data_IF_996811923916
#
_entry.id   IF_996811923916
#
_cell.length_a   1.000
_cell.length_b   1.000
_cell.length_c   1.000
_cell.angle_alpha   90.00
_cell.angle_beta   90.00
_cell.angle_gamma   90.00
#
_symmetry.space_group_name_H-M   'P 1'
#
loop_
_entity.id
_entity.type
_entity.pdbx_description
1 polymer ?
#
# COMPACT_ATOMS: atom_id res chain seq x y z
N UNK A 1 -23.19 -5.02 -18.43
CA UNK A 1 -22.12 -4.29 -17.80
C UNK A 1 -23.57 -3.51 -16.23
N UNK A 2 -24.85 -3.76 -16.60
CA UNK A 2 -25.59 -3.46 -15.72
C UNK A 2 -25.66 -4.40 -14.51
N UNK A 3 -25.43 -5.51 -14.49
CA UNK A 3 -25.41 -6.41 -13.21
C UNK A 3 -24.16 -6.27 -12.40
N UNK A 4 -23.35 -5.64 -11.83
CA UNK A 4 -22.69 -5.81 -11.33
C UNK A 4 -22.93 -4.63 -10.11
N UNK A 5 -23.28 -3.28 -10.67
CA UNK A 5 -24.32 -2.08 -9.78
C UNK A 5 -25.62 -2.05 -9.41
N UNK A 6 -26.63 -3.61 -9.51
CA UNK A 6 -27.89 -3.84 -9.21
C UNK A 6 -26.80 -4.68 -8.31
N UNK A 7 -26.23 -5.49 -8.42
CA UNK A 7 -25.52 -6.53 -7.32
C UNK A 7 -24.94 -6.01 -5.71
N UNK A 8 -24.03 -4.26 -5.99
CA UNK A 8 -23.79 -3.42 -5.02
C UNK A 8 -24.55 -2.84 -4.86
N UNK A 9 -25.86 -2.50 -5.14
CA UNK A 9 -26.80 -1.67 -4.70
C UNK A 9 -27.64 -2.82 -3.49
N UNK A 10 -27.79 -4.26 -4.22
CA UNK A 10 -28.59 -5.21 -3.52
C UNK A 10 -28.23 -5.89 -2.11
N UNK A 11 -26.85 -5.83 -1.93
CA UNK A 11 -25.63 -6.11 -1.15
C UNK A 11 -25.85 -4.53 -0.18
N UNK A 12 -25.77 -3.50 -0.72
CA UNK A 12 -26.22 -2.40 0.26
C UNK A 12 -27.64 -2.25 0.66
N UNK A 13 -28.67 -2.82 0.07
CA UNK A 13 -30.00 -2.82 0.11
C UNK A 13 -30.36 -3.78 1.29
N UNK A 14 -29.66 -4.86 1.69
CA UNK A 14 -29.70 -5.60 2.49
C UNK A 14 -29.44 -5.25 3.86
N UNK A 15 -28.79 -4.52 4.33
CA UNK A 15 -28.46 -3.82 5.42
C UNK A 15 -29.70 -3.50 6.36
N UNK A 16 -30.26 -3.91 7.17
CA UNK A 16 -31.43 -4.07 7.86
C UNK A 16 -31.72 -2.13 8.00
N UNK A 17 -33.02 -2.31 7.26
CA UNK A 17 -33.57 -1.01 7.46
C UNK A 17 -33.72 -0.16 8.70
N UNK A 18 -32.92 0.21 9.43
CA UNK A 18 -32.43 1.30 10.24
C UNK A 18 -32.16 2.57 8.95
N UNK A 19 -32.56 3.70 9.20
CA UNK A 19 -31.76 5.05 8.28
C UNK A 19 -30.76 5.11 7.86
N UNK A 20 -30.04 4.35 7.05
CA UNK A 20 -29.19 3.86 6.43
C UNK A 20 -28.18 4.86 6.31
N UNK A 21 -26.84 5.12 6.27
CA UNK A 21 -25.58 5.86 6.41
C UNK A 21 -25.69 6.46 5.09
N UNK A 22 -25.96 7.16 4.80
CA UNK A 22 -25.76 8.50 3.92
C UNK A 22 -24.22 8.33 3.38
N UNK A 23 -24.10 7.46 2.22
CA UNK A 23 -22.49 7.53 1.96
C UNK A 23 -21.57 6.64 2.28
N UNK A 24 -21.11 5.74 1.87
CA UNK A 24 -19.47 5.10 2.08
C UNK A 24 -18.60 6.43 1.95
N UNK A 25 -18.70 7.29 2.73
CA UNK A 25 -17.41 7.90 2.74
C UNK A 25 -16.64 6.99 3.57
N UNK A 26 -15.40 6.97 2.93
CA UNK A 26 -14.30 6.21 2.99
C UNK A 26 -13.26 7.13 3.93
N UNK A 27 -13.35 7.66 4.97
CA UNK A 27 -12.58 8.43 5.61
C UNK A 27 -11.65 7.62 6.15
N UNK A 28 -10.54 8.21 5.06
CA UNK A 28 -9.10 8.11 5.49
C UNK A 28 -8.78 6.62 4.69
N UNK A 29 -9.68 7.12 3.22
CA UNK A 29 -9.02 5.60 1.58
C UNK A 29 -7.65 6.56 1.88
N UNK A 30 -6.31 5.56 0.96
CA UNK A 30 -4.78 6.06 0.56
C UNK A 30 -4.43 4.92 -0.42
N UNK A 31 -4.91 6.11 -1.49
CA UNK A 31 -4.68 4.77 -2.77
C UNK A 31 -2.91 5.64 -2.92
N UNK A 32 -1.99 4.60 -3.14
CA UNK A 32 -0.72 4.73 -3.38
C UNK A 32 -0.48 4.64 -4.93
N UNK A 33 -0.32 5.42 -5.52
CA UNK A 33 0.05 5.31 -7.25
C UNK A 33 1.55 5.39 -7.35
N UNK A 34 1.86 3.89 -7.90
CA UNK A 34 3.67 3.71 -8.03
C UNK A 34 4.03 4.45 -9.67
N UNK A 35 4.27 5.36 -10.07
CA UNK A 35 4.53 5.84 -11.37
C UNK A 35 5.96 5.94 -11.49
N UNK A 36 6.41 5.97 -12.94
CA UNK A 36 7.83 5.97 -14.13
C UNK A 36 7.82 7.88 -14.11
N UNK A 37 8.75 8.43 -14.38
CA UNK A 37 9.47 10.01 -14.33
C UNK A 37 8.72 9.82 -16.18
N UNK A 38 8.37 8.79 -17.12
CA UNK A 38 8.16 8.75 -18.48
C UNK A 38 6.51 9.26 -18.67
N UNK A 39 5.81 9.43 -17.50
CA UNK A 39 4.51 9.86 -17.83
C UNK A 39 4.89 11.25 -17.54
N UNK A 40 3.77 11.67 -18.77
CA UNK A 40 3.59 13.20 -18.76
C UNK A 40 2.87 13.59 -18.34
N UNK A 41 3.44 15.03 -17.63
CA UNK A 41 3.01 16.22 -16.60
C UNK A 41 1.43 16.00 -16.70
N UNK A 42 0.20 16.28 -17.44
CA UNK A 42 -0.52 15.82 -17.86
C UNK A 42 -1.44 15.03 -17.21
N UNK A 43 -0.97 13.74 -17.49
CA UNK A 43 -1.90 12.49 -17.23
C UNK A 43 -1.18 12.63 -15.61
N UNK A 44 0.06 13.06 -14.97
CA UNK A 44 0.29 12.73 -13.75
C UNK A 44 -0.76 13.88 -13.16
N UNK A 45 -0.69 15.03 -13.61
CA UNK A 45 -2.15 16.03 -13.09
C UNK A 45 -3.63 15.03 -12.70
N UNK A 46 -3.86 14.56 -13.94
CA UNK A 46 -5.29 13.73 -13.63
C UNK A 46 -5.07 12.43 -12.72
N UNK A 47 -3.72 12.34 -12.20
CA UNK A 47 -4.01 11.09 -11.23
C UNK A 47 -4.07 11.64 -10.08
N UNK A 48 -4.06 13.52 -9.88
CA UNK A 48 -3.85 13.96 -8.68
C UNK A 48 -5.69 14.18 -8.14
N UNK A 49 -6.03 13.42 -6.88
CA UNK A 49 -6.68 13.24 -6.44
C UNK A 49 -6.29 13.39 -4.61
N UNK A 50 -7.73 13.57 -4.02
CA UNK A 50 -7.82 14.14 -2.32
C UNK A 50 -7.21 13.04 -1.72
N UNK A 51 -7.31 11.85 -1.98
CA UNK A 51 -6.57 10.57 -1.11
C UNK A 51 -5.41 10.00 -1.70
N UNK A 52 -4.79 10.35 -3.23
CA UNK A 52 -3.66 9.93 -4.11
C UNK A 52 -2.35 10.24 -3.39
N UNK A 53 -1.63 9.50 -2.96
CA UNK A 53 -0.22 9.47 -2.25
C UNK A 53 0.76 8.81 -3.77
N UNK A 54 1.11 9.60 -4.02
CA UNK A 54 2.78 9.63 -5.55
C UNK A 54 3.53 8.83 -4.60
N UNK A 55 4.21 7.86 -5.69
CA UNK A 55 5.98 7.56 -5.23
C UNK A 55 5.99 7.66 -7.24
N UNK A 56 6.91 8.43 -7.04
CA UNK A 56 7.59 8.65 -8.48
C UNK A 56 9.04 8.36 -8.37
N UNK A 57 8.76 7.08 -9.50
CA UNK A 57 10.23 6.57 -10.12
C UNK A 57 11.21 7.46 -10.76
N UNK A 58 12.31 8.00 -10.50
CA UNK A 58 13.03 8.40 -11.42
C UNK A 58 14.50 7.86 -12.11
N UNK A 59 14.52 8.44 -13.21
CA UNK A 59 15.71 8.43 -14.28
C UNK A 59 16.53 9.17 -13.48
N UNK A 60 16.42 10.37 -13.79
CA UNK A 60 17.32 11.49 -13.21
C UNK A 60 17.02 12.00 -11.85
N UNK A 61 17.72 12.44 -11.22
CA UNK A 61 17.54 13.29 -9.70
C UNK A 61 16.75 15.12 -10.44
N UNK A 62 17.40 15.43 -11.28
CA UNK A 62 16.52 16.61 -12.12
C UNK A 62 15.01 16.35 -12.97
N UNK A 63 13.90 16.91 -11.85
CA UNK A 63 12.72 16.91 -12.55
C UNK A 63 12.24 17.83 -13.25
N UNK A 64 11.78 17.72 -14.49
CA UNK A 64 11.00 18.87 -15.52
C UNK A 64 10.05 19.78 -14.81
N UNK A 65 10.08 21.22 -14.67
CA UNK A 65 9.80 21.86 -14.02
C UNK A 65 8.12 21.61 -14.25
N UNK A 66 7.34 21.14 -15.50
CA UNK A 66 6.22 20.69 -15.57
C UNK A 66 5.86 19.46 -14.49
N UNK A 67 6.73 18.76 -14.46
CA UNK A 67 6.39 17.56 -13.97
C UNK A 67 6.38 17.77 -12.06
N UNK A 68 7.04 18.75 -12.10
CA UNK A 68 6.96 19.38 -10.55
C UNK A 68 6.15 19.76 -10.32
N UNK A 69 5.50 20.64 -11.12
CA UNK A 69 4.31 21.43 -11.10
C UNK A 69 3.32 20.38 -10.59
N UNK A 70 3.28 19.04 -11.18
CA UNK A 70 2.41 18.14 -11.14
C UNK A 70 2.43 17.42 -9.92
N UNK A 71 3.41 17.05 -9.33
CA UNK A 71 3.79 16.59 -7.84
C UNK A 71 3.38 17.24 -7.06
N UNK A 72 3.40 18.72 -7.45
CA UNK A 72 2.67 19.49 -6.16
C UNK A 72 1.37 19.58 -5.94
N UNK A 73 0.50 18.98 -6.75
CA UNK A 73 -0.96 19.15 -7.03
C UNK A 73 -1.07 18.05 -5.79
N UNK A 74 -0.49 16.89 -5.80
CA UNK A 74 -0.44 15.51 -4.27
C UNK A 74 -0.68 16.29 -3.38
N UNK A 75 -1.50 15.56 -2.47
CA UNK A 75 -1.64 15.56 -0.63
C UNK A 75 -0.37 15.20 -0.53
N UNK A 76 0.44 14.38 -1.00
CA UNK A 76 1.53 13.71 -0.44
C UNK A 76 2.46 13.20 -1.37
N UNK A 77 3.07 12.90 -1.87
CA UNK A 77 4.07 13.04 -2.89
C UNK A 77 5.76 12.32 -2.08
N UNK A 78 6.42 11.53 -2.59
CA UNK A 78 7.30 10.92 -3.05
C UNK A 78 7.96 10.50 -4.03
N UNK A 79 9.52 10.90 -4.21
CA UNK A 79 10.60 11.19 -5.26
C UNK A 79 11.73 10.53 -5.45
N UNK A 80 11.44 9.17 -5.94
CA UNK A 80 12.86 8.17 -5.79
C UNK A 80 14.30 9.39 -6.12
N UNK A 81 15.24 9.26 -5.38
CA UNK A 81 16.47 9.83 -5.70
C UNK A 81 17.55 8.91 -5.53
N UNK A 82 18.15 9.20 -6.66
CA UNK A 82 19.55 7.94 -6.80
C UNK A 82 20.65 8.83 -5.78
N UNK A 83 22.00 8.19 -5.67
CA UNK A 83 23.02 8.98 -5.55
C UNK A 83 24.13 9.24 -6.33
N UNK A 84 24.57 10.56 -5.99
CA UNK A 84 24.56 10.84 -5.10
C UNK A 84 23.18 12.36 -4.86
N UNK A 85 23.01 12.53 -3.31
CA UNK A 85 21.80 13.27 -3.70
C UNK A 85 22.51 14.79 -3.61
N UNK A 86 22.23 15.51 -3.91
CA UNK A 86 22.75 17.34 -4.14
C UNK A 86 21.93 18.26 -3.63
N UNK A 87 22.21 19.13 -2.98
CA UNK A 87 21.28 20.11 -2.61
C UNK A 87 20.19 20.65 -3.49
N UNK A 88 20.58 21.26 -4.78
CA UNK A 88 19.97 21.67 -5.78
C UNK A 88 19.02 20.57 -6.19
N UNK A 89 18.94 19.42 -5.98
CA UNK A 89 18.13 18.14 -5.92
C UNK A 89 16.86 18.35 -4.86
N UNK A 90 17.22 18.96 -3.85
CA UNK A 90 16.23 19.26 -2.46
C UNK A 90 15.33 20.66 -3.17
N UNK A 91 16.54 21.75 -3.67
CA UNK A 91 15.73 22.96 -3.82
C UNK A 91 14.67 23.03 -4.83
N UNK A 92 14.67 21.84 -5.62
CA UNK A 92 13.79 21.88 -7.11
C UNK A 92 12.25 21.11 -6.33
N UNK A 93 12.00 21.20 -5.34
CA UNK A 93 10.71 20.93 -4.87
C UNK A 93 10.62 22.20 -3.73
N UNK A 94 10.90 23.34 -3.84
CA UNK A 94 10.88 24.07 -2.89
C UNK A 94 9.28 24.62 -3.87
N UNK A 95 9.08 24.51 -4.86
CA UNK A 95 7.63 24.72 -5.42
C UNK A 95 6.62 23.61 -5.16
N UNK A 96 6.61 22.39 -4.31
CA UNK A 96 6.16 21.11 -3.72
C UNK A 96 6.49 20.80 -2.68
N UNK A 97 5.75 21.76 -1.29
CA UNK A 97 6.33 22.01 -0.27
C UNK A 97 5.65 20.60 0.43
N UNK A 98 4.97 19.83 -0.28
CA UNK A 98 4.28 18.18 0.04
C UNK A 98 5.45 17.37 -0.07
N UNK A 99 6.12 17.33 -1.14
CA UNK A 99 6.85 16.20 -1.54
C UNK A 99 8.08 15.96 -0.78
N UNK A 100 8.40 14.82 -0.67
CA UNK A 100 9.26 13.86 -0.02
C UNK A 100 10.08 13.45 -0.73
N UNK A 101 11.24 13.13 -0.07
CA UNK A 101 12.01 12.07 -0.99
C UNK A 101 12.24 10.48 -0.70
N UNK A 102 12.00 9.83 -1.56
CA UNK A 102 12.27 8.52 -1.62
C UNK A 102 13.68 8.12 -1.36
N UNK A 103 14.06 7.21 -0.97
CA UNK A 103 15.63 6.61 -0.58
C UNK A 103 15.73 4.90 -0.59
N UNK A 104 16.83 4.70 -1.42
CA UNK A 104 16.58 2.90 -1.37
C UNK A 104 17.84 3.13 -0.27
N UNK A 105 17.93 1.53 -0.01
CA UNK A 105 18.66 1.39 1.06
C UNK A 105 20.57 1.36 0.60
N UNK A 106 20.54 1.19 -0.80
CA UNK A 106 21.65 1.61 -1.28
C UNK A 106 22.02 3.12 -1.17
N UNK A 107 21.65 4.05 -0.72
CA UNK A 107 21.52 5.09 -0.32
C UNK A 107 22.10 5.30 0.89
N UNK A 108 22.01 4.35 1.99
CA UNK A 108 21.76 4.61 3.10
C UNK A 108 23.22 4.71 3.49
N UNK A 109 24.33 3.95 2.74
CA UNK A 109 25.66 3.67 3.13
C UNK A 109 26.80 4.60 2.24
N UNK A 110 25.95 5.51 1.28
CA UNK A 110 27.07 6.50 0.10
C UNK A 110 27.29 7.85 1.12
N UNK A 111 26.45 8.57 1.81
CA UNK A 111 26.61 10.08 2.52
C UNK A 111 26.16 10.04 3.30
N UNK A 112 27.18 10.49 4.77
CA UNK A 112 26.26 10.89 5.66
C UNK A 112 26.42 12.68 5.70
N UNK A 113 25.68 13.13 5.29
CA UNK A 113 24.62 14.49 5.30
C UNK A 113 24.16 15.02 4.03
N UNK A 114 23.36 14.39 3.12
CA UNK A 114 22.38 15.05 2.43
C UNK A 114 21.78 15.03 3.60
N UNK A 115 20.98 14.40 4.27
CA UNK A 115 19.69 14.45 5.06
C UNK A 115 19.32 16.05 5.77
N UNK A 116 20.51 16.55 6.42
CA UNK A 116 20.51 17.95 6.54
C UNK A 116 20.38 18.78 5.52
N UNK A 117 20.98 18.60 4.83
CA UNK A 117 20.62 19.54 3.52
C UNK A 117 19.14 19.67 3.18
N UNK A 118 18.43 18.45 3.29
CA UNK A 118 16.82 18.43 2.78
C UNK A 118 16.01 19.47 3.52
N UNK A 119 16.34 19.86 4.76
CA UNK A 119 15.67 20.52 5.67
C UNK A 119 14.46 19.44 6.34
N UNK A 120 13.28 20.68 6.62
CA UNK A 120 12.36 19.88 7.42
C UNK A 120 11.24 18.54 6.25
N UNK A 121 11.80 18.14 5.21
CA UNK A 121 11.17 17.26 4.28
C UNK A 121 11.06 16.45 4.76
N UNK A 122 10.03 15.46 4.39
CA UNK A 122 9.01 14.13 4.46
C UNK A 122 10.34 13.22 3.82
N UNK A 123 10.75 12.32 4.54
CA UNK A 123 11.42 11.03 4.24
C UNK A 123 10.79 9.73 3.94
N UNK A 124 10.73 9.35 2.75
CA UNK A 124 10.55 7.66 2.87
C UNK A 124 11.86 6.72 2.49
N UNK A 125 11.96 5.82 3.20
CA UNK A 125 12.83 4.78 2.96
C UNK A 125 12.21 3.43 2.75
N UNK A 126 13.02 2.92 1.70
CA UNK A 126 12.49 1.41 1.29
C UNK A 126 14.29 1.02 1.52
N UNK A 127 13.95 -0.28 2.50
CA UNK A 127 14.64 -1.36 2.93
C UNK A 127 14.73 -2.69 2.40
N UNK A 128 15.43 -2.58 1.31
CA UNK A 128 15.83 -4.38 0.77
C UNK A 128 16.43 -4.99 1.50
N UNK A 129 16.14 -6.22 1.57
CA UNK A 129 17.01 -6.85 2.24
C UNK A 129 17.30 -7.52 3.64
N UNK A 130 17.99 -7.99 4.26
CA UNK A 130 18.24 -7.71 5.81
C UNK A 130 17.53 -6.42 6.29
N UNK A 131 17.66 -6.17 7.75
CA UNK A 131 17.64 -5.19 8.47
C UNK A 131 18.26 -5.25 9.99
N UNK A 132 19.52 -5.26 9.77
CA UNK A 132 20.28 -5.18 11.27
C UNK A 132 20.34 -4.00 12.05
N UNK A 133 20.92 -4.31 12.74
CA UNK A 133 20.65 -2.67 13.53
C UNK A 133 21.92 -1.82 13.29
N UNK A 134 22.47 -1.95 12.18
CA UNK A 134 23.14 -0.99 11.58
C UNK A 134 22.61 -0.16 10.51
N UNK A 135 21.68 -0.84 9.83
CA UNK A 135 20.64 -0.28 8.43
C UNK A 135 19.65 0.24 9.57
N UNK A 136 19.16 -0.09 10.34
CA UNK A 136 18.12 0.47 11.69
C UNK A 136 18.37 1.64 12.20
N UNK A 137 19.38 1.39 12.54
CA UNK A 137 20.59 3.31 13.49
C UNK A 137 20.17 4.04 12.05
N UNK A 138 21.00 3.85 10.98
CA UNK A 138 20.97 4.42 9.73
C UNK A 138 19.50 5.03 9.21
N UNK A 139 18.72 4.19 8.94
CA UNK A 139 17.08 4.48 8.75
C UNK A 139 16.89 5.54 9.76
N UNK A 140 16.84 5.18 11.20
CA UNK A 140 16.36 6.07 12.37
C UNK A 140 16.74 7.21 12.15
N UNK A 141 18.00 7.61 11.61
CA UNK A 141 18.95 9.15 11.78
C UNK A 141 18.33 9.83 10.66
N UNK A 142 17.17 9.56 9.57
CA UNK A 142 16.75 10.17 8.55
C UNK A 142 15.61 10.21 8.83
N UNK A 143 14.94 10.33 10.42
CA UNK A 143 13.82 10.34 10.87
C UNK A 143 13.01 10.29 9.72
N UNK A 144 12.60 8.79 8.78
CA UNK A 144 11.42 9.03 7.93
C UNK A 144 10.04 8.86 8.67
N UNK A 145 9.21 9.59 7.52
CA UNK A 145 7.86 9.58 7.85
C UNK A 145 7.32 8.44 7.40
N UNK A 146 7.92 7.42 6.60
CA UNK A 146 7.78 6.28 6.55
C UNK A 146 8.52 5.05 5.67
N UNK A 147 9.09 3.73 6.12
CA UNK A 147 9.79 3.40 6.19
C UNK A 147 9.08 1.79 5.25
N UNK A 148 9.39 1.15 4.26
CA UNK A 148 8.70 0.17 3.66
C UNK A 148 10.51 -0.97 3.94
N UNK A 149 9.73 -1.79 4.29
CA UNK A 149 10.89 -3.20 4.26
C UNK A 149 10.69 -4.45 3.42
N UNK A 150 10.89 -4.37 2.23
CA UNK A 150 11.18 -5.95 1.52
C UNK A 150 11.80 -6.70 1.83
N UNK A 151 12.00 -7.85 3.11
CA UNK A 151 12.84 -8.61 3.57
C UNK A 151 12.70 -9.36 2.13
N UNK A 152 14.08 -10.34 1.75
CA UNK A 152 13.81 -11.88 1.19
C UNK A 152 13.57 -13.17 1.97
N UNK A 153 13.28 -14.07 1.88
CA UNK A 153 12.79 -15.34 3.06
C UNK A 153 13.66 -15.07 3.63
N UNK A 154 14.76 -15.56 3.51
CA UNK A 154 15.96 -15.47 4.94
C UNK A 154 16.41 -14.10 5.81
N UNK A 155 15.76 -12.99 5.14
CA UNK A 155 15.62 -12.05 5.60
C UNK A 155 14.62 -11.82 6.88
N UNK A 156 13.52 -12.07 6.80
CA UNK A 156 12.03 -12.01 7.41
C UNK A 156 12.62 -12.43 8.72
N UNK A 157 13.21 -12.04 9.91
CA UNK A 157 13.64 -12.70 11.22
C UNK A 157 13.36 -11.93 12.12
N UNK A 158 12.82 -12.47 13.13
CA UNK A 158 12.30 -11.90 14.29
C UNK A 158 13.06 -10.52 14.76
N UNK A 159 14.25 -10.59 14.96
CA UNK A 159 15.16 -9.41 14.92
C UNK A 159 15.17 -8.33 14.20
N UNK A 160 15.08 -8.55 12.83
CA UNK A 160 14.54 -7.30 11.97
C UNK A 160 13.16 -7.07 12.16
N UNK A 161 12.07 -7.82 12.38
CA UNK A 161 11.28 -7.44 12.63
C UNK A 161 11.17 -6.10 13.85
N UNK A 162 11.79 -6.64 15.13
CA UNK A 162 11.76 -5.89 16.45
C UNK A 162 12.76 -4.99 15.63
N UNK A 163 13.45 -4.51 15.38
CA UNK A 163 14.32 -3.43 14.80
C UNK A 163 13.34 -2.63 13.48
N UNK A 164 12.44 -3.34 12.46
CA UNK A 164 11.46 -2.31 12.36
C UNK A 164 10.18 -1.47 12.95
N UNK A 165 10.16 -2.53 14.16
CA UNK A 165 8.93 -2.14 15.21
C UNK A 165 9.50 -0.67 15.92
N UNK A 166 10.50 -0.65 16.18
CA UNK A 166 11.56 0.47 16.55
C UNK A 166 11.61 2.30 15.76
N UNK A 167 11.69 1.90 14.34
CA UNK A 167 11.96 2.91 13.57
C UNK A 167 10.49 4.02 13.90
N UNK A 168 10.81 5.05 13.34
CA UNK A 168 10.16 6.26 13.49
C UNK A 168 9.28 5.95 12.01
N UNK A 169 7.95 6.79 11.87
CA UNK A 169 6.87 6.95 11.04
C UNK A 169 6.05 5.57 10.77
N UNK A 170 5.13 5.30 9.36
CA UNK A 170 4.50 4.45 9.13
C UNK A 170 5.33 3.56 8.70
N UNK A 171 5.10 2.26 9.02
CA UNK A 171 5.95 1.01 8.83
C UNK A 171 5.37 0.30 7.41
N UNK A 172 5.80 -0.26 6.74
CA UNK A 172 4.88 -0.89 5.86
C UNK A 172 6.08 -2.10 5.51
N UNK A 173 5.62 -3.79 5.83
CA UNK A 173 6.36 -4.77 5.25
C UNK A 173 5.51 -5.22 4.25
N UNK A 174 6.72 -5.23 2.96
CA UNK A 174 6.37 -6.22 1.95
C UNK A 174 7.15 -7.52 2.03
N UNK A 175 6.36 -8.29 2.06
CA UNK A 175 6.79 -9.67 2.16
C UNK A 175 6.57 -10.01 0.86
N UNK A 176 8.19 -10.14 0.11
CA UNK A 176 7.57 -10.74 -1.57
C UNK A 176 7.00 -12.06 -1.21
N UNK A 177 6.37 -12.02 -2.44
CA UNK A 177 5.27 -13.74 -2.63
C UNK A 177 5.83 -14.99 -2.06
N UNK A 178 5.28 -15.40 -0.70
CA UNK A 178 4.76 -16.56 -0.63
C UNK A 178 4.22 -17.51 -1.71
N UNK A 179 3.39 -16.84 -2.28
CA UNK A 179 2.88 -16.81 -3.64
C UNK A 179 3.18 -17.92 -4.71
N UNK A 180 4.98 -18.46 -4.71
CA UNK A 180 5.46 -19.66 -5.54
C UNK A 180 5.12 -21.07 -4.92
N UNK A 181 4.05 -21.66 -4.05
CA UNK A 181 4.20 -22.61 -3.76
C UNK A 181 3.01 -23.50 -4.55
N UNK A 182 2.15 -22.62 -4.74
CA UNK A 182 0.65 -23.22 -5.30
C UNK A 182 0.72 -23.43 -6.39
N UNK A 183 0.93 -22.83 -7.36
CA UNK A 183 0.90 -22.93 -8.88
C UNK A 183 2.22 -24.56 -9.44
N UNK A 184 2.94 -25.10 -8.35
CA UNK A 184 3.83 -26.37 -8.70
C UNK A 184 2.77 -27.53 -8.24
N UNK A 185 1.75 -27.22 -7.62
CA UNK A 185 0.80 -28.60 -7.68
C UNK A 185 -0.07 -29.26 -8.24
N UNK A 186 -0.39 -28.26 -9.68
CA UNK A 186 -1.31 -28.54 -10.64
C UNK A 186 -0.73 -29.21 -11.45
N UNK A 187 0.20 -30.02 -12.08
CA UNK A 187 0.29 -30.98 -12.57
C UNK A 187 0.67 -32.51 -12.27
N UNK A 188 -0.40 -32.99 -11.29
CA UNK A 188 -0.06 -34.43 -11.22
C UNK A 188 -1.52 -35.27 -12.28
N UNK A 189 -1.48 -35.64 -13.04
CA UNK A 189 -1.86 -36.17 -13.99
C UNK A 189 -2.81 -37.12 -13.21
N UNK A 190 -4.15 -37.43 -13.52
CA UNK A 190 -4.88 -37.91 -13.23
C UNK A 190 -4.88 -39.73 -13.26
N UNK A 191 -4.08 -40.86 -12.55
CA UNK A 191 -4.50 -42.08 -12.67
C UNK A 191 -5.74 -42.73 -12.58
N UNK A 192 -5.42 -43.93 -12.81
CA UNK A 192 -6.80 -44.42 -13.21
C UNK A 192 -7.26 -44.65 -11.78
N UNK A 193 -8.71 -44.81 -11.50
CA UNK A 193 -9.61 -45.17 -9.92
C UNK A 193 -9.24 -46.54 -9.87
N UNK A 194 -9.24 -46.68 -8.44
CA UNK A 194 -9.26 -47.96 -7.47
C UNK A 194 -10.19 -47.63 -6.58
N UNK A 195 -11.36 -48.19 -6.61
CA UNK A 195 -12.20 -47.99 -5.71
C UNK A 195 -12.14 -48.05 -3.95
N UNK A 196 -12.66 -47.64 -3.16
CA UNK A 196 -13.09 -48.33 -1.92
C UNK A 196 -12.30 -47.36 -0.64
N UNK A 197 -12.38 -46.65 -0.10
CA UNK A 197 -13.22 -46.95 1.28
C UNK A 197 -13.64 -45.35 2.27
N UNK A 198 -14.91 -45.29 2.95
CA UNK A 198 -15.01 -44.99 3.76
C UNK A 198 -15.01 -43.65 4.55
N UNK A 199 -16.09 -43.10 4.78
CA UNK A 199 -16.30 -41.56 5.36
C UNK A 199 -15.56 -41.48 6.66
N UNK A 200 -15.00 -40.63 7.14
CA UNK A 200 -14.02 -40.22 8.48
C UNK A 200 -15.04 -38.92 8.11
N UNK A 201 -15.88 -38.45 9.59
CA UNK A 201 -16.41 -37.54 9.31
C UNK A 201 -15.07 -35.86 9.84
N UNK A 202 -15.63 -35.15 8.79
CA UNK A 202 -14.88 -33.54 8.66
C UNK A 202 -15.48 -32.74 9.82
N UNK A 203 -14.42 -33.19 11.20
CA UNK A 203 -14.07 -32.53 12.08
C UNK A 203 -13.56 -30.46 11.32
N UNK A 204 -15.02 -30.12 11.89
CA UNK A 204 -15.45 -28.74 11.16
C UNK A 204 -13.95 -27.63 11.61
N UNK A 205 -13.28 -27.15 11.07
CA UNK A 205 -12.05 -26.16 11.49
C UNK A 205 -12.83 -25.39 12.17
N UNK A 206 -11.81 -24.58 13.41
CA UNK A 206 -12.46 -23.81 14.38
C UNK A 206 -12.67 -22.60 13.41
N UNK A 207 -13.43 -21.97 13.42
CA UNK A 207 -14.16 -20.64 13.05
C UNK A 207 -12.94 -19.30 13.59
N UNK A 208 -12.23 -18.71 12.88
CA UNK A 208 -11.24 -17.77 13.36
C UNK A 208 -12.36 -16.74 14.03
N UNK A 209 -11.60 -17.16 15.57
CA UNK A 209 -12.64 -16.05 16.71
C UNK A 209 -12.43 -14.56 16.23
N UNK A 210 -13.46 -14.02 15.89
CA UNK A 210 -13.52 -12.15 15.89
C UNK A 210 -12.59 -11.71 16.56
N UNK A 211 -11.75 -11.19 16.30
CA UNK A 211 -10.81 -9.89 17.07
C UNK A 211 -11.84 -9.10 17.74
N UNK A 212 -11.79 -9.82 18.81
CA UNK A 212 -12.76 -8.69 19.96
C UNK A 212 -11.71 -7.73 20.50
N UNK A 213 -12.44 -6.33 20.46
CA UNK A 213 -11.67 -5.34 20.74
C UNK A 213 -11.54 -5.76 22.46
N UNK A 214 -10.37 -6.57 22.80
CA UNK A 214 -9.58 -6.78 24.09
C UNK A 214 -9.72 -5.22 25.37
N UNK A 215 -10.31 -4.50 25.75
CA UNK A 215 -10.81 -3.47 26.32
C UNK A 215 -8.98 -3.37 26.94
N UNK A 216 -8.70 -2.84 26.19
CA UNK A 216 -7.24 -1.88 25.88
C UNK A 216 -7.14 -0.81 27.60
N UNK A 217 -6.95 -1.02 28.38
CA UNK A 217 -6.50 -0.35 29.71
C UNK A 217 -5.95 1.25 28.99
N UNK A 218 -6.60 2.19 29.56
CA UNK A 218 -6.64 3.51 29.14
C UNK A 218 -5.16 4.02 29.62
N UNK A 219 -4.63 3.32 30.14
CA UNK A 219 -3.39 4.14 31.02
C UNK A 219 -1.79 4.31 30.62
N UNK A 220 -1.66 3.33 29.42
CA UNK A 220 -0.17 2.77 29.06
C UNK A 220 -0.11 2.74 28.50
N UNK A 221 -0.28 3.04 26.90
CA UNK A 221 -0.03 2.72 25.76
C UNK A 221 -0.09 4.05 25.05
N UNK A 222 0.16 5.30 25.30
CA UNK A 222 0.43 6.61 24.35
C UNK A 222 1.80 7.05 23.88
N UNK A 223 2.95 5.57 24.21
CA UNK A 223 3.74 5.44 23.21
C UNK A 223 3.42 5.15 22.03
N UNK A 224 3.98 6.08 20.94
CA UNK A 224 3.27 6.17 19.41
C UNK A 224 3.37 4.91 18.89
N UNK A 225 1.96 4.40 19.19
CA UNK A 225 1.63 3.02 18.30
C UNK A 225 2.15 3.09 17.32
N UNK A 226 3.37 2.57 16.63
CA UNK A 226 3.73 2.48 15.50
C UNK A 226 3.04 1.61 14.78
N UNK A 227 2.14 2.18 13.77
CA UNK A 227 1.33 1.90 12.92
C UNK A 227 2.25 0.66 11.90
N UNK A 228 2.24 -0.42 11.92
CA UNK A 228 2.73 -1.62 10.99
C UNK A 228 1.22 -1.88 10.27
N UNK A 229 2.28 -1.52 8.66
CA UNK A 229 1.14 -2.27 7.90
C UNK A 229 1.91 -3.54 7.02
N UNK A 230 0.81 -4.24 6.51
CA UNK A 230 1.56 -5.65 5.82
C UNK A 230 0.99 -5.30 4.43
N UNK A 231 1.76 -5.04 3.63
CA UNK A 231 1.88 -5.32 1.79
C UNK A 231 1.74 -6.53 1.55
N UNK A 232 0.26 -6.99 1.03
CA UNK A 232 0.52 -8.13 0.23
C UNK A 232 -0.44 -7.83 -0.95
N UNK A 233 0.09 -8.65 -1.65
CA UNK A 233 -0.39 -8.97 -3.42
C UNK A 233 -2.13 -9.39 -3.43
N UNK A 234 -2.72 -8.52 -3.99
CA UNK A 234 -4.15 -9.13 -4.65
C UNK A 234 -4.23 -10.40 -5.02
N UNK A 235 -5.27 -11.10 -4.22
CA UNK A 235 -5.08 -12.44 -4.80
C UNK A 235 -4.58 -13.48 -3.57
N UNK A 236 -3.67 -13.44 -3.00
CA UNK A 236 -2.67 -13.85 -2.13
C UNK A 236 -3.83 -14.52 -1.10
N UNK A 237 -3.30 -15.76 -0.60
CA UNK A 237 -4.39 -16.17 0.47
C UNK A 237 -3.71 -15.87 1.78
N UNK A 238 -4.13 -15.12 2.79
CA UNK A 238 -3.90 -14.31 3.60
C UNK A 238 -4.64 -14.57 4.76
N UNK A 239 -4.84 -15.62 5.98
CA UNK A 239 -5.90 -15.47 6.97
C UNK A 239 -5.36 -14.28 7.41
N UNK A 240 -6.88 -13.30 7.32
CA UNK A 240 -6.93 -12.31 8.06
C UNK A 240 -5.47 -11.82 8.57
N UNK A 241 -5.20 -10.47 8.52
CA UNK A 241 -3.68 -9.31 9.24
C UNK A 241 -4.34 -9.44 10.66
N UNK A 242 -3.24 -9.97 11.33
CA UNK A 242 -3.22 -10.16 12.75
C UNK A 242 -3.98 -8.50 13.43
N UNK A 243 -4.66 -8.83 14.50
CA UNK A 243 -5.45 -7.58 15.05
C UNK A 243 -5.01 -6.19 15.01
N UNK A 244 -5.12 -5.46 14.47
CA UNK A 244 -4.72 -3.73 15.00
C UNK A 244 -3.59 -3.73 14.12
N UNK A 245 -3.29 -4.64 12.99
CA UNK A 245 -2.30 -3.62 11.72
C UNK A 245 -3.11 -3.19 10.52
N UNK A 246 -2.66 -2.36 10.28
CA UNK A 246 -3.61 -1.80 8.75
C UNK A 246 -3.01 -2.74 7.63
N UNK A 247 -3.91 -3.35 6.65
CA UNK A 247 -3.54 -3.85 5.65
C UNK A 247 -3.76 -2.76 4.19
N UNK A 248 -2.26 -3.47 3.65
CA UNK A 248 -1.72 -2.63 2.38
C UNK A 248 -1.98 -3.83 1.51
N UNK A 249 -3.02 -3.62 0.45
CA UNK A 249 -2.93 -4.09 -0.58
C UNK A 249 -1.91 -3.99 -2.28
N UNK A 250 -1.31 -4.70 -2.43
CA UNK A 250 -0.68 -4.28 -4.11
C UNK A 250 -1.82 -4.62 -5.14
N UNK A 251 -1.78 -4.04 -6.00
CA UNK A 251 -3.22 -4.52 -7.32
C UNK A 251 -2.10 -4.88 -7.82
N UNK A 252 -1.86 -5.72 -8.62
CA UNK A 252 -1.37 -5.75 -10.30
C UNK A 252 -2.71 -5.45 -11.07
N UNK A 253 -2.50 -4.76 -12.49
CA UNK A 253 -3.34 -4.37 -13.09
C UNK A 253 -4.53 -3.83 -12.62
N UNK A 254 -6.03 -4.10 -13.46
CA UNK A 254 -6.69 -3.47 -13.21
C UNK A 254 -7.92 -4.21 -12.20
N UNK A 255 -8.04 -4.23 -10.94
CA UNK A 255 -8.71 -4.89 -9.90
C UNK A 255 -10.14 -5.18 -10.37
N UNK A 256 -10.74 -6.44 -9.78
CA UNK A 256 -12.13 -6.43 -10.34
C UNK A 256 -12.88 -5.90 -9.45
N UNK A 257 -14.11 -4.99 -9.58
CA UNK A 257 -14.83 -4.20 -8.56
C UNK A 257 -15.19 -5.12 -7.23
N UNK A 258 -15.64 -6.12 -7.82
CA UNK A 258 -16.17 -7.05 -6.48
C UNK A 258 -15.26 -7.47 -5.71
N UNK A 259 -13.76 -8.03 -6.10
CA UNK A 259 -12.86 -8.12 -5.21
C UNK A 259 -12.40 -6.89 -4.55
N UNK A 260 -12.50 -5.96 -4.61
CA UNK A 260 -12.49 -4.34 -4.00
C UNK A 260 -13.47 -4.66 -2.99
N UNK A 261 -15.02 -4.47 -3.26
CA UNK A 261 -15.74 -4.45 -2.36
C UNK A 261 -15.71 -5.41 -1.42
N UNK A 262 -15.41 -6.34 -1.20
CA UNK A 262 -15.06 -8.00 -0.87
C UNK A 262 -14.12 -7.01 0.48
N UNK A 263 -13.10 -7.00 -0.17
CA UNK A 263 -11.70 -6.30 0.54
C UNK A 263 -11.99 -5.34 1.69
N UNK A 264 -12.78 -4.35 1.15
CA UNK A 264 -12.88 -2.77 2.11
C UNK A 264 -14.00 -3.05 2.82
N UNK A 265 -14.84 -4.02 2.49
CA UNK A 265 -15.71 -4.87 3.73
C UNK A 265 -15.67 -5.59 4.56
N UNK A 266 -14.59 -6.22 4.21
CA UNK A 266 -13.56 -7.15 5.85
C UNK A 266 -12.52 -6.22 6.21
N UNK A 267 -12.21 -5.19 5.60
CA UNK A 267 -11.01 -4.41 6.24
C UNK A 267 -10.90 -3.02 5.50
N UNK A 268 -12.02 -2.36 6.27
CA UNK A 268 -12.10 -0.59 6.12
C UNK A 268 -10.65 0.23 6.10
N UNK A 269 -9.68 -0.09 6.99
CA UNK A 269 -8.81 0.48 7.01
C UNK A 269 -7.87 0.23 6.22
N UNK A 270 -8.22 -0.71 5.06
CA UNK A 270 -7.38 -0.97 3.80
C UNK A 270 -6.82 0.45 2.81
N UNK A 271 -5.18 -0.05 2.97
CA UNK A 271 -4.59 1.18 1.65
C UNK A 271 -4.91 0.39 0.39
N UNK A 272 -4.67 1.20 -0.38
CA UNK A 272 -4.54 0.08 -1.82
C UNK A 272 -3.11 1.19 -2.53
N UNK A 273 -2.17 0.41 -3.24
CA UNK A 273 -1.34 0.89 -4.02
C UNK A 273 -1.34 -0.35 -5.34
N UNK A 274 -1.67 0.89 -6.34
CA UNK A 274 -1.56 0.39 -7.56
C UNK A 274 0.34 0.85 -8.06
N UNK A 275 0.65 -0.36 -8.87
CA UNK A 275 2.03 -0.17 -9.71
C UNK A 275 2.05 -0.01 -11.06
N UNK A 276 1.35 1.61 -11.78
CA UNK A 276 1.43 1.83 -12.80
C UNK A 276 2.30 1.54 -13.66
N UNK A 277 3.30 2.05 -13.34
CA UNK A 277 4.84 1.95 -13.84
C UNK A 277 4.81 2.91 -15.15
N UNK A 278 4.94 3.16 -16.18
CA UNK A 278 4.64 3.47 -17.35
C UNK A 278 4.00 3.18 -19.06
N UNK A 279 2.53 2.05 -18.41
CA UNK A 279 2.16 1.81 -19.72
C UNK A 279 0.78 2.71 -19.77
N UNK A 280 0.34 3.47 -20.90
CA UNK A 280 -0.65 3.97 -21.17
C UNK A 280 -1.60 3.31 -20.73
N UNK A 281 -1.86 2.22 -20.86
CA UNK A 281 -3.43 1.20 -20.79
C UNK A 281 -3.62 1.28 -19.10
N UNK A 282 -2.65 0.83 -18.51
CA UNK A 282 -2.48 0.70 -16.95
C UNK A 282 -2.74 2.44 -16.00
N UNK A 283 -2.46 3.00 -16.62
CA UNK A 283 -2.52 4.74 -16.58
C UNK A 283 -4.16 5.21 -16.78
N UNK A 284 -4.66 4.85 -17.81
CA UNK A 284 -6.09 4.98 -18.06
C UNK A 284 -7.22 4.52 -17.31
N UNK A 285 -6.57 2.95 -16.63
CA UNK A 285 -6.87 2.31 -15.93
C UNK A 285 -7.00 2.82 -14.35
N UNK A 286 -5.80 3.32 -14.20
CA UNK A 286 -5.65 3.80 -12.65
C UNK A 286 -6.30 5.36 -11.98
N UNK A 287 -6.62 6.35 -13.69
CA UNK A 287 -7.19 7.14 -13.72
C UNK A 287 -9.02 7.04 -13.34
N UNK A 288 -9.38 6.35 -14.31
CA UNK A 288 -10.78 5.63 -14.48
C UNK A 288 -11.04 4.90 -13.22
N UNK A 289 -10.40 4.83 -12.03
CA UNK A 289 -10.01 3.95 -10.98
C UNK A 289 -10.25 5.00 -9.46
N UNK A 290 -9.26 6.56 -9.78
CA UNK A 290 -9.26 7.14 -9.31
C UNK A 290 -10.68 7.55 -9.01
N UNK A 291 -11.25 8.33 -10.31
CA UNK A 291 -12.45 9.24 -10.60
C UNK A 291 -13.44 8.24 -9.78
N UNK A 292 -14.00 6.90 -10.30
CA UNK A 292 -14.77 5.75 -9.38
C UNK A 292 -14.82 5.94 -7.99
N UNK A 293 -13.41 5.78 -7.56
CA UNK A 293 -13.30 5.85 -5.61
C UNK A 293 -13.91 7.73 -5.43
N UNK A 294 -13.61 7.98 -6.36
CA UNK A 294 -13.72 9.68 -5.25
C UNK A 294 -15.06 9.80 -5.58
N UNK A 295 -15.62 9.32 -6.86
CA UNK A 295 -17.48 9.61 -6.68
C UNK A 295 -18.23 8.69 -5.48
N UNK A 296 -17.60 7.27 -5.47
CA UNK A 296 -18.43 6.76 -4.62
C UNK A 296 -18.17 7.76 -3.18
N UNK A 297 -16.87 7.85 -2.59
CA UNK A 297 -16.78 8.73 -1.49
C UNK A 297 -17.10 9.76 -1.55
N UNK A 298 -17.68 10.56 -2.34
CA UNK A 298 -18.53 11.92 -2.69
C UNK A 298 -20.09 11.58 -2.80
N UNK A 299 -20.39 9.99 -2.33
CA UNK A 299 -21.93 9.75 -2.59
C UNK A 299 -22.67 9.66 -4.23
N UNK A 300 -21.94 10.51 -4.77
CA UNK A 300 -22.77 10.54 -6.22
C UNK A 300 -22.65 9.93 -7.21
N UNK A 301 -22.96 8.74 -6.35
CA UNK A 301 -23.02 7.53 -7.92
C UNK A 301 -24.37 7.17 -7.64
N UNK A 302 -25.05 7.94 -7.01
CA UNK A 302 -27.02 7.29 -7.14
C UNK A 302 -27.30 8.29 -8.71
N UNK A 303 -26.74 7.74 -9.75
CA UNK A 303 -27.73 7.85 -10.99
C UNK A 303 -28.91 6.53 -10.82
N UNK A 304 -29.80 7.06 -10.93
CA UNK A 304 -31.48 6.54 -10.68
C UNK A 304 -31.56 5.73 -12.46
#
# INVERSE_FOLDING_TARGET
MTAVAVLLAALLAQAPSEPGPSGLTLPGYRLHLVVDESVDADTLRALAGSGTVLWLRTRSNMLRDSTVEAVALFPEAYVLFRPPLLEAHADQFRRAPRAGVWVGSESLGKGVGWHSRLGPRRVAVEVRGPLDTEVARKVAALRPARVTWLPGEADATLAGWGELAQLPGTKVLALAGVAGVAQAAGSLSPGPRGERAEASASEAAPRPRPCVEEEVLPGLLRAARSRVALRVDMGAPVDGPPCGMTRRVRVSGAPDDAALVALFSRAPDSELELDVGADPAALANARRWVERLEAAVRGDGSTR
#
